data_IF_041593708293
#
_entry.id   IF_041593708293
#
_cell.length_a   1.000
_cell.length_b   1.000
_cell.length_c   1.000
_cell.angle_alpha   90.00
_cell.angle_beta   90.00
_cell.angle_gamma   90.00
#
_symmetry.space_group_name_H-M   'P 1'
#
loop_
_entity.id
_entity.type
_entity.pdbx_description
1 polymer ?
#
# COMPACT_ATOMS: atom_id res chain seq x y z
N UNK A 1 -9.94 -13.99 8.27
CA UNK A 1 -10.20 -13.97 10.09
C UNK A 1 -9.62 -12.91 10.80
N UNK A 2 -10.26 -12.33 11.94
CA UNK A 2 -9.57 -11.52 13.36
C UNK A 2 -9.50 -12.60 14.54
N UNK A 3 -8.26 -11.95 14.86
CA UNK A 3 -8.47 -12.87 16.47
C UNK A 3 -9.25 -11.75 17.41
N UNK A 4 -9.76 -12.34 18.14
CA UNK A 4 -10.33 -11.58 19.34
C UNK A 4 -9.68 -11.78 20.91
N UNK A 5 -9.29 -11.06 21.11
CA UNK A 5 -7.53 -11.21 22.53
C UNK A 5 -9.12 -11.64 23.93
N UNK A 6 -9.97 -10.47 24.10
CA UNK A 6 -10.56 -11.09 24.94
C UNK A 6 -11.50 -12.36 25.03
N UNK A 7 -11.49 -12.96 23.75
CA UNK A 7 -12.24 -14.40 24.01
C UNK A 7 -11.21 -15.42 23.63
N UNK A 8 -10.35 -15.14 22.91
CA UNK A 8 -9.09 -15.91 22.86
C UNK A 8 -9.08 -16.75 21.65
N UNK A 9 -10.21 -16.02 20.89
CA UNK A 9 -10.94 -16.88 19.52
C UNK A 9 -10.36 -16.07 18.36
N UNK A 10 -10.52 -16.73 17.00
CA UNK A 10 -10.53 -16.20 15.72
C UNK A 10 -11.95 -16.18 15.50
N UNK A 11 -12.53 -15.62 14.55
CA UNK A 11 -13.43 -14.81 14.28
C UNK A 11 -13.48 -14.65 12.52
N UNK A 12 -14.70 -15.11 12.31
CA UNK A 12 -15.24 -14.65 11.03
C UNK A 12 -14.91 -13.30 10.47
N UNK A 13 -14.53 -12.66 9.78
CA UNK A 13 -14.85 -11.44 9.02
C UNK A 13 -15.00 -11.27 7.81
N UNK A 14 -16.56 -10.41 7.85
CA UNK A 14 -17.47 -10.22 6.64
C UNK A 14 -17.31 -8.81 6.75
N UNK A 15 -17.32 -8.39 5.69
CA UNK A 15 -18.02 -6.61 5.61
C UNK A 15 -16.69 -6.54 4.14
N UNK A 16 -16.69 -5.24 3.76
CA UNK A 16 -15.85 -4.19 2.83
C UNK A 16 -14.74 -4.79 2.98
N UNK A 17 -14.21 -4.76 4.39
CA UNK A 17 -12.37 -4.90 4.86
C UNK A 17 -12.28 -6.10 4.21
N UNK A 18 -13.12 -7.30 3.16
CA UNK A 18 -12.15 -8.15 3.14
C UNK A 18 -12.13 -8.58 1.82
N UNK A 19 -13.56 -7.88 1.26
CA UNK A 19 -14.36 -7.48 -0.09
C UNK A 19 -13.01 -7.10 -1.33
N UNK A 20 -12.29 -8.04 -2.50
CA UNK A 20 -11.18 -7.69 -3.13
C UNK A 20 -10.23 -7.78 -3.10
N UNK A 21 -9.91 -8.43 -1.64
CA UNK A 21 -8.71 -7.91 -1.43
C UNK A 21 -7.27 -9.35 -1.85
N UNK A 22 -6.31 -9.18 -2.47
CA UNK A 22 -5.21 -9.81 -2.40
C UNK A 22 -3.67 -9.86 -2.73
N UNK A 23 -3.38 -8.40 -1.93
CA UNK A 23 -2.68 -7.41 -2.47
C UNK A 23 -2.02 -7.27 -0.96
N UNK A 24 -0.50 -6.65 -0.86
CA UNK A 24 -0.02 -6.09 0.70
C UNK A 24 -0.90 -4.73 1.35
N UNK A 25 -0.95 -5.23 2.76
CA UNK A 25 -1.74 -4.03 3.40
C UNK A 25 -0.60 -3.93 4.45
N UNK A 26 -0.83 -2.46 4.93
CA UNK A 26 -0.09 -2.10 5.97
C UNK A 26 -0.86 -0.66 6.77
N UNK A 27 -0.72 -0.20 8.13
CA UNK A 27 -1.52 0.39 9.08
C UNK A 27 0.16 1.20 8.99
N UNK A 28 -1.04 2.54 9.36
CA UNK A 28 -0.13 4.48 9.65
C UNK A 28 -1.28 5.31 10.23
N UNK A 29 -0.63 5.46 11.46
CA UNK A 29 -1.54 6.84 11.89
C UNK A 29 -3.39 6.17 12.24
N UNK A 30 -3.27 5.20 12.55
CA UNK A 30 -4.84 4.49 12.85
C UNK A 30 -5.35 4.24 11.66
N UNK A 31 -4.94 4.22 10.20
CA UNK A 31 -5.75 4.19 9.22
C UNK A 31 -5.68 2.90 8.50
N UNK A 32 -5.79 2.15 7.83
CA UNK A 32 -5.28 0.82 6.84
C UNK A 32 -5.49 1.20 5.72
N UNK A 33 -4.00 0.81 5.15
CA UNK A 33 -4.13 0.95 3.93
C UNK A 33 -3.48 -0.55 2.80
N UNK A 34 -4.05 -0.07 1.61
CA UNK A 34 -3.97 -1.77 0.89
C UNK A 34 -2.96 -1.26 -0.75
N UNK A 35 -2.28 -1.81 -1.14
CA UNK A 35 -1.76 -1.73 -2.87
C UNK A 35 -3.49 -2.15 -3.70
N UNK A 36 -3.61 -1.43 -4.52
CA UNK A 36 -4.41 -1.63 -5.26
C UNK A 36 -3.62 -1.85 -7.00
N UNK A 37 -2.81 -1.82 -6.67
CA UNK A 37 -2.71 -2.08 -8.18
C UNK A 37 -1.11 -3.26 -7.70
N UNK A 38 -1.06 -4.15 -8.82
CA UNK A 38 0.55 -5.04 -8.48
C UNK A 38 1.73 -4.67 -7.89
N UNK A 39 2.28 -3.68 -9.11
CA UNK A 39 3.15 -3.03 -8.47
C UNK A 39 3.35 -2.11 -7.56
N UNK A 40 2.29 -1.85 -6.71
CA UNK A 40 2.12 -1.06 -5.74
C UNK A 40 2.07 0.77 -6.45
N UNK A 41 1.81 1.04 -7.64
CA UNK A 41 1.66 2.71 -7.99
C UNK A 41 0.58 2.91 -7.77
N UNK A 42 -0.45 2.27 -7.15
CA UNK A 42 -1.64 2.43 -6.35
C UNK A 42 -2.31 2.09 -5.21
N UNK A 43 -2.49 2.89 -4.25
CA UNK A 43 -3.19 2.37 -2.88
C UNK A 43 -4.77 3.08 -2.61
N UNK A 44 -4.99 2.07 -1.74
CA UNK A 44 -6.33 2.63 -1.01
C UNK A 44 -6.60 2.84 0.12
N UNK A 45 -7.71 3.24 1.13
CA UNK A 45 -7.59 3.87 2.09
C UNK A 45 -8.98 3.10 2.74
N UNK A 46 -8.99 2.09 3.62
CA UNK A 46 -10.04 1.95 4.42
C UNK A 46 -10.85 2.56 5.40
N UNK A 47 -12.31 2.94 4.56
CA UNK A 47 -13.56 3.67 5.81
C UNK A 47 -13.75 2.97 6.59
N UNK A 48 -13.99 2.68 8.28
CA UNK A 48 -14.47 1.95 8.65
C UNK A 48 -15.87 2.47 8.73
N UNK A 49 -16.34 4.26 8.52
CA UNK A 49 -17.79 4.49 8.64
C UNK A 49 -18.61 3.91 7.27
N UNK A 50 -18.15 3.85 6.66
CA UNK A 50 -18.71 3.01 5.43
C UNK A 50 -18.63 1.71 5.05
N UNK A 51 -17.31 1.30 5.71
CA UNK A 51 -17.10 -0.03 5.48
C UNK A 51 -16.73 -0.42 4.28
N UNK A 52 -15.57 0.71 3.83
CA UNK A 52 -15.75 0.34 2.15
C UNK A 52 -13.76 0.92 1.93
N UNK A 53 -13.45 -0.18 0.98
CA UNK A 53 -12.08 0.73 0.48
C UNK A 53 -12.33 2.05 -0.40
N UNK A 54 -12.01 2.89 0.00
CA UNK A 54 -11.96 4.18 -0.62
C UNK A 54 -11.07 5.00 -0.75
N UNK A 55 -10.94 6.60 -0.90
CA UNK A 55 -9.83 7.56 -1.72
C UNK A 55 -8.43 6.08 -2.59
N UNK A 56 -8.99 6.10 -3.95
CA UNK A 56 -7.43 5.93 -4.37
C UNK A 56 -6.36 6.88 -4.70
N UNK A 57 -4.99 7.10 -3.74
CA UNK A 57 -4.02 7.50 -3.82
C UNK A 57 -3.27 6.79 -5.11
N UNK A 58 -2.48 7.44 -6.25
CA UNK A 58 -2.36 6.90 -7.64
C UNK A 58 -0.54 8.05 -7.64
N UNK A 59 0.35 7.20 -7.69
CA UNK A 59 1.53 7.49 -8.30
C UNK A 59 1.47 8.33 -9.93
N UNK A 60 0.29 8.04 -10.69
CA UNK A 60 0.39 7.69 -12.08
C UNK A 60 1.34 7.23 -12.97
N UNK A 61 2.19 6.30 -12.09
CA UNK A 61 3.63 5.50 -12.82
C UNK A 61 3.48 4.19 -12.72
N UNK A 62 3.07 3.53 -13.40
CA UNK A 62 3.05 2.17 -13.51
C UNK A 62 4.39 1.90 -14.20
N UNK A 63 5.08 1.11 -13.25
CA UNK A 63 5.99 0.41 -13.15
C UNK A 63 6.20 -0.71 -14.69
N UNK A 64 4.84 -1.43 -14.08
CA UNK A 64 4.68 -2.70 -14.95
C UNK A 64 4.36 -3.53 -14.32
N UNK A 65 3.89 -5.56 -15.25
CA UNK A 65 3.62 -5.96 -14.46
C UNK A 65 4.41 -7.38 -14.24
N UNK A 66 5.39 -7.56 -14.31
CA UNK A 66 6.53 -8.14 -14.19
C UNK A 66 6.42 -8.59 -12.55
N UNK A 67 6.90 -10.14 -12.42
CA UNK A 67 7.28 -10.16 -11.00
C UNK A 67 7.97 -10.06 -10.35
N UNK A 68 9.81 -9.95 -11.11
CA UNK A 68 9.99 -9.07 -10.63
C UNK A 68 9.90 -7.11 -9.47
N UNK A 69 8.57 -6.69 -10.47
CA UNK A 69 8.01 -5.38 -10.29
C UNK A 69 6.77 -5.73 -8.65
N UNK A 70 6.72 -6.90 -8.99
CA UNK A 70 5.17 -7.26 -7.86
C UNK A 70 5.78 -7.08 -6.59
N UNK A 71 4.90 -5.83 -5.92
CA UNK A 71 4.87 -5.60 -4.49
C UNK A 71 4.81 -6.79 -3.59
N UNK A 72 5.54 -6.33 -2.79
CA UNK A 72 5.94 -8.12 -2.19
C UNK A 72 5.73 -7.73 -0.08
N UNK A 73 5.61 -6.68 0.18
CA UNK A 73 5.20 -5.77 1.38
C UNK A 73 4.83 -4.51 0.89
N UNK A 74 4.24 -4.04 2.27
CA UNK A 74 3.45 -2.46 2.58
C UNK A 74 3.76 -2.17 4.12
N UNK A 75 5.19 -1.24 4.01
CA UNK A 75 4.91 -1.00 6.08
C UNK A 75 5.41 0.52 6.02
N UNK A 76 5.27 1.13 7.35
CA UNK A 76 5.41 1.97 8.09
C UNK A 76 7.09 2.43 7.53
N UNK A 77 7.22 3.81 7.51
CA UNK A 77 8.94 4.02 7.45
C UNK A 77 9.07 5.63 7.41
N UNK A 78 9.46 6.03 9.01
CA UNK A 78 9.47 7.70 9.13
C UNK A 78 8.36 8.29 8.88
N UNK A 79 7.20 8.18 9.25
CA UNK A 79 5.67 8.20 8.67
C UNK A 79 5.31 8.78 7.68
N UNK A 80 5.89 7.80 6.88
CA UNK A 80 5.50 7.49 5.75
C UNK A 80 5.33 5.98 5.37
N UNK A 81 4.58 5.53 4.09
CA UNK A 81 4.03 4.17 3.70
C UNK A 81 5.16 3.88 2.89
N UNK A 82 5.92 2.44 3.30
CA UNK A 82 6.83 1.90 2.38
C UNK A 82 6.54 0.95 1.75
N UNK A 83 7.19 0.87 0.20
CA UNK A 83 6.25 -0.10 -0.73
C UNK A 83 7.59 -1.05 -1.28
N UNK A 84 8.08 -2.24 -0.71
CA UNK A 84 9.02 -3.12 -0.89
C UNK A 84 8.76 -3.93 -1.95
N UNK A 85 9.18 -3.85 -3.63
CA UNK A 85 8.92 -5.08 -4.21
C UNK A 85 9.83 -6.10 -4.16
N UNK A 86 9.94 -7.17 -5.20
CA UNK A 86 10.27 -8.50 -5.34
C UNK A 86 12.00 -8.45 -6.07
N UNK A 87 11.91 -7.25 -6.64
CA UNK A 87 13.37 -6.90 -7.51
C UNK A 87 13.98 -5.87 -5.89
N UNK A 88 13.58 -6.09 -5.06
CA UNK A 88 14.50 -4.77 -3.51
C UNK A 88 14.64 -3.28 -4.18
N UNK A 89 13.35 -3.15 -4.95
CA UNK A 89 13.27 -1.47 -5.31
C UNK A 89 12.16 -1.22 -4.31
N UNK A 90 12.30 -0.13 -3.98
CA UNK A 90 11.67 0.59 -2.37
C UNK A 90 11.08 2.21 -3.44
N UNK A 91 10.05 2.26 -3.53
CA UNK A 91 9.20 3.65 -3.09
C UNK A 91 8.56 3.67 -1.88
N UNK A 92 8.57 5.20 -1.28
CA UNK A 92 7.69 5.60 -0.25
C UNK A 92 6.65 6.60 -0.72
N UNK A 93 5.58 6.36 -0.25
CA UNK A 93 4.50 7.58 0.03
C UNK A 93 4.15 8.12 1.42
N UNK A 94 4.37 9.31 1.12
CA UNK A 94 3.70 10.44 1.78
C UNK A 94 1.80 10.63 2.06
N UNK A 95 1.52 9.53 3.15
CA UNK A 95 -0.22 9.71 3.32
C UNK A 95 -0.53 10.60 4.06
N UNK A 96 0.27 11.49 4.85
CA UNK A 96 -0.47 12.52 5.11
C UNK A 96 -0.62 13.70 4.61
N UNK A 97 0.11 14.21 3.88
CA UNK A 97 0.27 14.96 3.21
C UNK A 97 -0.78 15.08 1.60
N UNK A 98 -1.53 14.16 1.46
CA UNK A 98 -2.60 13.54 0.21
C UNK A 98 -3.10 15.10 0.05
N UNK A 99 -3.51 16.05 0.93
CA UNK A 99 -4.51 17.07 0.71
C UNK A 99 -3.72 18.14 0.34
N UNK A 100 -2.46 18.32 0.57
CA UNK A 100 -1.42 19.76 -0.09
C UNK A 100 -1.50 19.65 -1.70
N UNK A 101 -2.65 20.07 -2.53
CA UNK A 101 -2.35 20.39 -4.10
C UNK A 101 -0.86 20.96 -4.57
N UNK A 102 -0.42 21.27 -3.41
CA UNK A 102 1.37 22.06 -3.73
C UNK A 102 2.67 20.94 -4.11
N UNK A 103 2.12 19.67 -3.32
CA UNK A 103 3.08 18.42 -3.49
C UNK A 103 2.63 17.27 -4.48
N UNK A 104 1.40 17.15 -5.54
CA UNK A 104 1.06 15.79 -5.67
C UNK A 104 2.50 15.14 -6.15
N UNK A 105 3.59 16.15 -7.02
CA UNK A 105 4.69 14.91 -7.32
C UNK A 105 5.42 14.86 -6.03
N UNK A 106 5.62 15.23 -5.12
CA UNK A 106 6.95 14.80 -4.61
C UNK A 106 5.75 13.51 -3.13
N UNK A 107 4.33 13.30 -3.48
CA UNK A 107 3.92 12.41 -2.64
C UNK A 107 4.63 10.59 -2.66
N UNK A 108 5.41 10.45 -3.87
CA UNK A 108 5.79 9.26 -4.20
C UNK A 108 7.13 9.63 -4.51
N UNK A 109 8.08 8.64 -3.57
CA UNK A 109 9.98 8.96 -3.72
C UNK A 109 10.36 7.41 -4.23
N UNK A 110 11.17 7.55 -5.01
CA UNK A 110 11.99 5.91 -4.80
C UNK A 110 13.46 6.05 -4.30
N UNK A 111 13.42 5.19 -3.49
CA UNK A 111 14.87 5.45 -2.62
C UNK A 111 15.77 4.02 -3.14
N UNK A 112 15.41 3.08 -3.56
CA UNK A 112 15.88 2.29 -4.34
C UNK A 112 15.67 1.56 -5.27
N UNK A 113 16.31 1.26 -6.69
CA UNK A 113 15.39 0.66 -7.71
C UNK A 113 16.65 0.69 -8.78
N UNK A 114 17.29 1.64 -9.42
CA UNK A 114 18.22 1.74 -10.69
C UNK A 114 19.18 0.41 -10.28
N UNK A 115 19.42 -0.08 -9.55
CA UNK A 115 20.26 -0.76 -8.89
C UNK A 115 20.62 -2.42 -10.32
N UNK A 116 19.49 -2.61 -10.72
CA UNK A 116 19.47 -4.39 -11.41
C UNK A 116 18.47 -4.53 -12.41
N UNK A 117 18.86 -3.18 -13.53
CA UNK A 117 18.24 -3.36 -14.87
C UNK A 117 19.70 -4.32 -15.54
N UNK A 118 20.20 -5.30 -15.01
CA UNK A 118 20.96 -6.00 -16.47
C UNK A 118 19.95 -6.26 -17.17
N UNK A 119 20.28 -5.45 -18.21
CA UNK A 119 19.80 -5.89 -19.94
C UNK A 119 20.62 -7.02 -20.26
N UNK A 120 20.22 -8.56 -19.80
CA UNK A 120 20.76 -9.35 -20.77
C UNK A 120 20.60 -9.52 -22.29
#
# INVERSE_FOLDING_TARGET
EMYVPSLNQWSTVVGGIVDGWQTPSGTLNGKLYALDCKDGCRMRVYDNVNDSWDRLIDSKLHLGNSHALEAAALLPLGGKLCIVRNNMSISVVDVANLDCNAKKGQLWETLAGKGQFKTF
#
